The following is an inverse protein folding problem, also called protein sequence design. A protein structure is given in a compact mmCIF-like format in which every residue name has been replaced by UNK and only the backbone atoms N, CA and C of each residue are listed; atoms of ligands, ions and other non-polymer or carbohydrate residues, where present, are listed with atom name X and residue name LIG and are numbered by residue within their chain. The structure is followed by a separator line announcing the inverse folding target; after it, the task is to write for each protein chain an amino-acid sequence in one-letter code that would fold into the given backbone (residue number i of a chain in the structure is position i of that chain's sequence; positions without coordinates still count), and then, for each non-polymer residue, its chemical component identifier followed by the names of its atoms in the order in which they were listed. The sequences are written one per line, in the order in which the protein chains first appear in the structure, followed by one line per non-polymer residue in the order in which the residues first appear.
data_IF_448341486877
#
_entry.id   IF_448341486877
#
_cell.length_a   1.000
_cell.length_b   1.000
_cell.length_c   1.000
_cell.angle_alpha   90.00
_cell.angle_beta   90.00
_cell.angle_gamma   90.00
#
_symmetry.space_group_name_H-M   'P 1'
#
loop_
_entity.id
_entity.type
_entity.pdbx_description
1 polymer ?
#
# COMPACT_ATOMS: atom_id res chain seq x y z
N UNK A 1 -12.87 9.02 -24.66
CA UNK A 1 -12.80 10.49 -25.07
C UNK A 1 -12.60 11.35 -23.37
N UNK A 2 -13.52 10.78 -22.40
CA UNK A 2 -13.61 11.38 -21.41
C UNK A 2 -12.79 11.10 -20.43
N UNK A 3 -12.24 10.01 -20.01
CA UNK A 3 -10.73 9.92 -19.19
C UNK A 3 -9.65 10.45 -19.55
N UNK A 4 -9.45 10.11 -21.00
CA UNK A 4 -7.85 10.90 -21.33
C UNK A 4 -8.05 12.35 -20.74
N UNK A 5 -9.17 13.30 -20.55
CA UNK A 5 -8.95 14.27 -20.09
C UNK A 5 -8.51 14.27 -18.57
N UNK A 6 -8.86 13.59 -17.79
CA UNK A 6 -8.51 12.94 -16.07
C UNK A 6 -7.33 12.41 -15.97
N UNK A 7 -6.42 12.56 -17.59
CA UNK A 7 -4.73 12.54 -16.89
C UNK A 7 -4.27 13.74 -16.39
N UNK A 8 -3.20 13.48 -15.12
CA UNK A 8 -2.33 14.31 -14.46
C UNK A 8 -2.03 15.23 -15.52
N UNK A 9 -1.12 14.89 -16.80
CA UNK A 9 -0.56 15.87 -17.37
C UNK A 9 -1.63 16.57 -18.47
N UNK A 10 -3.11 16.21 -18.39
CA UNK A 10 -3.66 16.71 -19.14
C UNK A 10 -4.37 17.52 -18.42
N UNK A 11 -4.98 17.37 -16.95
CA UNK A 11 -5.51 18.13 -15.91
C UNK A 11 -4.28 19.27 -15.66
N UNK A 12 -3.24 18.88 -15.99
CA UNK A 12 -2.43 20.45 -15.14
C UNK A 12 -2.31 21.34 -16.40
N UNK A 13 -2.26 20.68 -17.44
CA UNK A 13 -2.52 21.69 -19.24
C UNK A 13 -4.01 22.78 -18.85
N UNK A 14 -4.92 21.93 -18.69
CA UNK A 14 -6.09 22.88 -19.05
C UNK A 14 -6.50 23.68 -17.90
N UNK A 15 -6.47 23.26 -16.31
CA UNK A 15 -6.79 23.70 -15.45
C UNK A 15 -5.89 23.49 -14.27
N UNK A 16 -4.77 24.21 -14.02
CA UNK A 16 -3.95 24.00 -13.26
C UNK A 16 -4.23 24.36 -11.70
N UNK A 17 -5.55 24.97 -11.65
CA UNK A 17 -6.03 25.06 -10.14
C UNK A 17 -6.55 23.70 -9.69
N UNK A 18 -7.29 22.68 -10.52
CA UNK A 18 -7.45 21.32 -10.24
C UNK A 18 -6.13 20.57 -9.95
N UNK A 19 -5.15 20.67 -10.30
CA UNK A 19 -4.42 20.12 -9.96
C UNK A 19 -3.74 20.23 -8.54
N UNK A 20 -3.89 21.21 -7.97
CA UNK A 20 -3.68 21.46 -6.50
C UNK A 20 -5.12 20.43 -5.72
N UNK A 21 -5.76 19.91 -6.29
CA UNK A 21 -6.78 18.76 -5.49
C UNK A 21 -6.27 17.68 -4.95
N UNK A 22 -5.46 17.61 -6.25
CA UNK A 22 -4.16 15.94 -6.58
C UNK A 22 -3.05 16.51 -5.32
N UNK A 23 -2.79 17.10 -5.34
CA UNK A 23 -1.13 17.46 -4.73
C UNK A 23 -1.13 16.78 -3.19
N UNK A 24 -1.83 16.04 -2.48
CA UNK A 24 -1.97 15.22 -0.53
C UNK A 24 -2.53 14.05 -1.22
N UNK A 25 -3.28 13.49 -2.45
CA UNK A 25 -4.10 13.18 -2.72
C UNK A 25 -3.39 11.27 -2.82
N UNK A 26 -4.27 10.25 -1.87
CA UNK A 26 -3.90 8.77 -2.35
C UNK A 26 -3.65 8.59 -3.71
N UNK A 27 -2.10 7.48 -3.99
CA UNK A 27 -2.38 6.95 -4.99
C UNK A 27 -2.73 5.60 -5.10
N UNK A 28 -3.68 4.99 -5.82
CA UNK A 28 -3.77 3.38 -5.86
C UNK A 28 -3.31 2.90 -7.17
N UNK A 29 -2.79 1.40 -7.13
CA UNK A 29 -1.92 0.83 -8.06
C UNK A 29 -2.46 -0.10 -8.34
N UNK A 30 -2.08 -1.34 -8.65
CA UNK A 30 -2.48 -2.71 -8.46
C UNK A 30 -1.01 -3.61 -8.33
N UNK A 31 0.14 -2.81 -8.46
CA UNK A 31 1.54 -3.78 -7.80
C UNK A 31 2.21 -2.84 -7.08
N UNK A 32 2.62 -3.84 -6.21
CA UNK A 32 3.38 -3.00 -4.84
C UNK A 32 4.87 -2.27 -5.67
N UNK A 33 5.26 -3.01 -5.95
CA UNK A 33 6.99 -2.85 -6.62
C UNK A 33 6.62 -0.94 -7.18
N UNK A 34 5.31 -0.61 -7.97
CA UNK A 34 5.07 0.46 -7.77
C UNK A 34 4.31 1.41 -6.69
N UNK A 35 3.72 0.58 -5.87
CA UNK A 35 3.70 1.51 -5.24
C UNK A 35 4.38 2.36 -4.15
N UNK A 36 5.43 0.84 -3.79
CA UNK A 36 6.65 1.52 -3.03
C UNK A 36 7.65 2.37 -3.84
N UNK A 37 7.68 1.92 -5.39
CA UNK A 37 8.54 3.02 -5.45
C UNK A 37 7.69 4.40 -5.72
N UNK A 38 6.48 4.83 -5.60
CA UNK A 38 5.62 6.48 -5.69
C UNK A 38 5.72 6.59 -4.32
N UNK A 39 5.50 5.65 -3.29
CA UNK A 39 5.55 5.92 -1.69
C UNK A 39 7.33 6.93 -1.68
N UNK A 40 8.01 6.09 -1.91
CA UNK A 40 9.42 6.61 -1.89
C UNK A 40 9.56 8.05 -2.75
N UNK A 41 9.04 8.09 -4.22
CA UNK A 41 9.31 9.25 -4.28
C UNK A 41 8.64 10.47 -3.80
N UNK A 42 7.32 10.16 -2.97
CA UNK A 42 6.41 11.34 -2.38
C UNK A 42 7.05 11.59 -0.86
N UNK A 43 7.68 10.29 -0.60
CA UNK A 43 8.65 11.12 0.87
C UNK A 43 9.68 11.58 0.57
N UNK A 44 10.56 11.56 -0.31
CA UNK A 44 11.67 12.51 -0.64
C UNK A 44 10.83 13.68 -1.14
N UNK A 45 10.16 13.65 -2.30
CA UNK A 45 9.41 15.05 -2.36
C UNK A 45 9.32 15.68 -0.97
N UNK A 46 8.25 15.41 -0.16
CA UNK A 46 7.64 15.36 0.77
C UNK A 46 9.36 16.10 1.81
N UNK A 47 9.61 15.55 2.22
CA UNK A 47 10.89 15.88 2.93
C UNK A 47 11.66 17.09 2.57
N UNK A 48 12.13 17.12 1.35
CA UNK A 48 12.98 18.06 0.48
C UNK A 48 12.13 19.41 0.67
N UNK A 49 10.31 19.56 0.59
CA UNK A 49 9.95 20.49 0.63
C UNK A 49 9.96 21.20 1.93
N UNK A 50 9.58 20.12 3.14
CA UNK A 50 9.36 20.68 4.67
C UNK A 50 10.85 21.00 4.98
N UNK A 51 11.89 21.18 4.38
CA UNK A 51 13.83 21.21 4.87
C UNK A 51 14.44 19.92 5.39
N UNK A 52 13.67 18.69 5.51
CA UNK A 52 13.80 17.69 6.07
C UNK A 52 14.63 16.73 5.07
N UNK A 53 16.26 16.03 5.77
CA UNK A 53 16.66 14.67 5.02
C UNK A 53 15.96 13.29 5.31
N UNK A 54 15.44 12.79 4.03
CA UNK A 54 15.02 11.46 4.49
C UNK A 54 16.48 10.65 4.79
N UNK A 55 15.71 10.15 6.09
CA UNK A 55 16.81 9.36 6.81
C UNK A 55 16.34 7.81 6.20
N UNK A 56 16.91 6.73 6.50
CA UNK A 56 16.29 5.46 6.43
C UNK A 56 16.76 4.30 7.32
N UNK A 57 15.96 3.55 8.24
CA UNK A 57 15.74 2.80 8.91
C UNK A 57 16.17 1.48 8.45
N UNK A 58 17.03 1.12 8.69
CA UNK A 58 17.47 -0.51 8.28
C UNK A 58 17.20 -1.72 8.83
N UNK A 59 16.65 -2.45 7.83
CA UNK A 59 16.20 -3.84 8.81
C UNK A 59 17.14 -4.72 9.46
N UNK A 60 17.35 -5.23 10.35
CA UNK A 60 18.27 -6.58 11.05
C UNK A 60 18.06 -8.01 10.44
N UNK A 61 18.69 -8.32 9.31
CA UNK A 61 18.83 -9.72 9.14
C UNK A 61 19.41 -10.58 9.51
N UNK A 62 18.66 -12.10 10.05
CA UNK A 62 19.57 -13.26 10.14
C UNK A 62 19.55 -14.16 9.21
N UNK A 63 20.31 -15.18 9.38
CA UNK A 63 20.28 -16.57 8.11
C UNK A 63 20.82 -17.71 9.55
N UNK A 64 20.04 -18.60 9.89
CA UNK A 64 20.36 -19.84 10.54
C UNK A 64 20.80 -19.14 12.05
N UNK A 65 19.98 -18.25 12.92
CA UNK A 65 20.26 -16.94 13.79
C UNK A 65 21.46 -16.55 14.04
N UNK A 66 22.46 -16.21 12.95
CA UNK A 66 23.51 -15.34 12.72
C UNK A 66 23.09 -14.29 11.91
N UNK A 67 23.63 -13.23 12.27
CA UNK A 67 23.82 -12.07 11.68
C UNK A 67 24.17 -12.42 10.23
N UNK A 68 23.67 -11.94 9.07
CA UNK A 68 24.35 -11.91 7.83
C UNK A 68 25.28 -10.79 7.33
N UNK A 69 26.30 -11.64 6.72
CA UNK A 69 27.52 -10.61 5.73
C UNK A 69 26.70 -9.32 5.30
N UNK A 70 27.69 -8.34 5.72
CA UNK A 70 27.12 -6.79 5.14
C UNK A 70 26.70 -6.72 3.82
N UNK A 71 27.80 -7.53 3.08
CA UNK A 71 27.32 -7.63 1.20
C UNK A 71 25.82 -8.24 1.35
N UNK A 72 25.68 -9.45 1.82
CA UNK A 72 24.38 -9.88 1.97
C UNK A 72 22.88 -8.76 2.48
N UNK A 73 23.49 -8.26 3.27
CA UNK A 73 22.30 -7.72 4.15
C UNK A 73 22.10 -5.89 3.29
N UNK A 74 23.09 -5.68 2.48
CA UNK A 74 22.64 -4.59 1.37
C UNK A 74 21.96 -4.75 0.32
N UNK A 75 21.75 -6.13 0.00
CA UNK A 75 20.96 -7.18 -1.01
C UNK A 75 19.74 -7.07 -0.11
N UNK A 76 19.80 -7.74 1.31
CA UNK A 76 18.52 -8.02 1.59
C UNK A 76 17.70 -6.35 2.17
N UNK A 77 18.12 -5.02 2.54
CA UNK A 77 17.83 -4.17 2.55
C UNK A 77 16.89 -3.58 0.86
N UNK A 78 17.34 -4.02 -0.07
CA UNK A 78 16.83 -3.82 -1.57
C UNK A 78 15.94 -4.84 -2.15
N UNK A 79 15.06 -5.78 -1.07
CA UNK A 79 14.52 -6.68 -1.12
C UNK A 79 12.92 -6.13 -1.41
N UNK A 80 12.41 -6.60 -2.93
CA UNK A 80 10.84 -6.12 -3.20
C UNK A 80 10.15 -6.32 -1.39
N UNK A 81 9.13 -5.51 -1.15
CA UNK A 81 8.07 -5.33 -0.29
C UNK A 81 6.94 -6.93 -0.26
N UNK A 82 6.81 -7.56 -2.22
CA UNK A 82 5.72 -8.51 -2.67
C UNK A 82 6.73 -9.76 -1.54
N UNK A 83 8.18 -9.98 -1.62
CA UNK A 83 8.97 -11.24 -1.37
C UNK A 83 9.16 -10.72 0.22
N UNK A 84 8.65 -10.02 1.45
CA UNK A 84 8.66 -9.98 2.53
C UNK A 84 7.95 -9.64 3.57
N UNK A 85 6.38 -10.13 2.51
CA UNK A 85 4.93 -9.82 2.77
C UNK A 85 4.90 -8.15 3.75
N UNK A 86 5.21 -7.15 3.18
CA UNK A 86 5.63 -5.58 3.32
C UNK A 86 6.53 -4.88 4.55
N UNK A 87 7.01 -6.26 4.90
CA UNK A 87 8.32 -5.86 5.99
C UNK A 87 9.34 -5.28 5.13
N UNK A 88 9.44 -3.53 4.88
CA UNK A 88 10.75 -3.69 4.07
C UNK A 88 11.79 -3.56 4.88
N UNK A 89 12.86 -3.20 4.18
CA UNK A 89 14.11 -3.75 4.18
C UNK A 89 15.19 -2.41 4.77
N UNK A 90 14.43 -1.25 4.56
CA UNK A 90 14.81 0.32 4.22
C UNK A 90 13.43 0.72 4.36
N UNK A 91 13.28 1.66 5.70
CA UNK A 91 12.00 2.09 5.70
C UNK A 91 12.55 4.11 5.41
N UNK A 92 11.90 4.79 4.57
CA UNK A 92 12.22 5.86 4.68
C UNK A 92 11.82 6.65 6.01
N UNK A 93 12.61 7.75 6.49
CA UNK A 93 11.85 8.84 7.39
C UNK A 93 12.20 9.98 7.49
N UNK A 94 10.95 10.73 7.71
CA UNK A 94 10.93 11.98 8.34
C UNK A 94 10.23 12.20 9.17
N UNK A 95 10.20 13.17 10.22
CA UNK A 95 8.95 14.10 11.40
C UNK A 95 7.41 14.25 10.44
N UNK A 96 6.67 13.76 11.12
CA UNK A 96 4.95 14.24 10.09
C UNK A 96 4.81 13.58 8.92
N UNK A 97 5.79 11.95 8.55
CA UNK A 97 5.23 11.86 7.52
C UNK A 97 3.90 10.73 7.40
N UNK A 98 3.30 10.21 6.43
CA UNK A 98 2.09 9.47 6.50
C UNK A 98 2.43 8.19 6.85
N UNK A 99 2.01 7.49 7.48
CA UNK A 99 2.42 5.65 7.73
C UNK A 99 0.91 4.53 7.97
N UNK A 100 1.23 3.96 7.82
CA UNK A 100 0.92 2.51 7.92
C UNK A 100 1.20 1.75 9.04
N UNK A 101 0.39 0.87 9.59
CA UNK A 101 0.35 0.01 10.18
C UNK A 101 -0.31 -1.14 9.47
N UNK A 102 0.90 -2.01 9.34
CA UNK A 102 0.99 -3.43 8.33
C UNK A 102 0.65 -4.97 9.37
N UNK A 103 0.20 -4.57 10.29
CA UNK A 103 0.42 -5.66 11.57
C UNK A 103 -0.67 -5.32 12.71
N UNK A 104 -1.17 -6.12 13.48
CA UNK A 104 -2.29 -5.88 14.53
C UNK A 104 -1.05 -5.26 15.79
N UNK A 105 -0.81 -4.56 16.32
CA UNK A 105 -0.28 -4.40 17.98
C UNK A 105 -1.18 -4.62 18.61
N UNK A 106 -0.54 -4.98 19.95
CA UNK A 106 -0.95 -5.74 21.06
C UNK A 106 -1.51 -4.81 22.40
N UNK A 107 -0.54 -2.95 21.69
CA UNK A 107 -1.00 -2.12 22.71
C UNK A 107 -2.19 -1.43 22.52
N UNK A 108 -3.48 -1.71 21.27
CA UNK A 108 -4.38 -0.84 21.16
C UNK A 108 -5.61 -1.76 20.13
N UNK A 109 -6.52 -2.18 20.84
CA UNK A 109 -7.60 -2.42 19.73
C UNK A 109 -8.30 -1.98 18.46
N UNK A 110 -7.72 -1.00 18.26
CA UNK A 110 -7.76 0.04 16.62
C UNK A 110 -6.97 0.58 16.06
N UNK A 111 -5.45 -0.05 16.77
CA UNK A 111 -4.00 -0.04 15.93
C UNK A 111 -4.11 -1.65 15.17
N UNK A 112 -4.68 -1.16 14.07
CA UNK A 112 -5.66 -2.79 13.33
C UNK A 112 -4.81 -2.62 11.88
N UNK A 113 -4.20 -3.82 11.45
CA UNK A 113 -3.74 -4.05 9.84
C UNK A 113 -3.87 -3.55 9.00
N UNK A 114 -3.98 -1.97 8.48
CA UNK A 114 -4.36 -1.22 7.44
C UNK A 114 -4.48 0.45 8.26
N UNK A 115 -4.71 0.41 9.90
CA UNK A 115 -4.44 1.92 10.46
C UNK A 115 -2.97 3.11 9.81
N UNK A 116 -3.84 4.03 9.86
CA UNK A 116 -2.95 4.79 9.37
C UNK A 116 -3.27 6.09 10.26
N UNK A 117 -1.52 6.59 10.05
CA UNK A 117 -1.56 7.48 11.40
C UNK A 117 -0.17 8.88 10.43
N UNK A 118 0.25 9.34 11.59
CA UNK A 118 1.17 10.40 11.29
C UNK A 118 2.50 10.09 12.31
N UNK A 119 3.72 9.60 11.26
CA UNK A 119 5.18 9.18 12.35
C UNK A 119 5.47 10.41 13.31
N UNK A 120 5.80 11.06 14.24
CA UNK A 120 5.93 11.97 14.88
C UNK A 120 7.56 11.83 15.24
N UNK A 121 7.90 10.84 15.65
CA UNK A 121 9.78 10.39 15.80
C UNK A 121 9.57 8.84 16.13
N UNK A 122 11.02 8.66 15.76
CA UNK A 122 11.79 7.47 15.69
C UNK A 122 12.87 7.48 16.69
N UNK A 123 12.99 6.17 17.50
CA UNK A 123 14.01 6.10 18.76
C UNK A 123 14.78 5.13 17.81
N UNK A 124 16.26 5.53 17.23
CA UNK A 124 16.69 4.33 16.64
C UNK A 124 18.38 4.18 17.32
N UNK A 125 18.95 2.97 17.11
CA UNK A 125 20.95 2.87 17.32
C UNK A 125 21.03 2.90 16.15
N UNK A 126 22.65 3.26 16.19
CA UNK A 126 23.55 3.88 15.00
C UNK A 126 24.68 2.79 15.51
N UNK A 127 25.12 1.95 13.84
CA UNK A 127 26.35 1.12 14.39
C UNK A 127 27.54 1.82 13.76
N UNK A 128 28.30 1.09 13.94
CA UNK A 128 29.86 1.87 13.74
C UNK A 128 29.76 2.19 12.08
N UNK A 129 29.03 2.22 11.24
CA UNK A 129 28.87 1.93 10.01
C UNK A 129 27.94 3.51 9.59
N UNK A 130 27.67 4.13 10.60
CA UNK A 130 26.46 5.40 10.36
C UNK A 130 25.31 4.43 10.01
N UNK A 131 24.30 3.15 9.86
CA UNK A 131 22.99 2.54 9.62
C UNK A 131 22.59 2.78 10.99
N UNK A 132 21.37 3.68 10.99
CA UNK A 132 20.11 3.11 11.71
C UNK A 132 19.41 1.88 11.42
N UNK A 133 19.37 1.59 12.79
CA UNK A 133 18.30 0.73 13.06
C UNK A 133 16.74 0.89 14.21
N UNK A 134 16.03 1.20 13.93
CA UNK A 134 14.53 1.37 14.58
C UNK A 134 14.63 0.51 15.80
N UNK A 135 14.23 1.30 17.35
CA UNK A 135 14.07 0.62 18.62
C UNK A 135 12.71 0.76 18.66
N UNK A 136 11.93 2.00 18.43
CA UNK A 136 10.66 2.30 18.92
C UNK A 136 9.97 3.47 17.66
N UNK A 137 8.99 3.46 17.01
CA UNK A 137 8.32 4.66 15.89
C UNK A 137 7.19 5.27 16.98
N UNK A 138 6.96 6.05 17.13
CA UNK A 138 6.26 7.04 17.89
C UNK A 138 4.98 7.45 16.79
N UNK A 139 3.90 7.08 16.89
CA UNK A 139 3.11 7.27 15.54
C UNK A 139 1.43 8.12 16.38
N UNK A 140 0.80 8.94 15.55
CA UNK A 140 -0.33 9.28 15.96
C UNK A 140 -1.55 8.48 14.98
N UNK A 141 -2.26 8.03 16.00
CA UNK A 141 -3.33 7.46 15.16
C UNK A 141 -4.34 7.90 15.51
N UNK A 142 -5.18 8.59 14.57
CA UNK A 142 -6.41 9.31 14.99
C UNK A 142 -7.36 8.24 15.78
N UNK A 143 -8.20 8.80 16.74
CA UNK A 143 -9.41 7.65 17.28
C UNK A 143 -8.87 6.22 17.95
N UNK A 144 -7.55 6.32 18.53
CA UNK A 144 -7.30 4.98 18.79
C UNK A 144 -7.45 4.89 20.25
N UNK A 145 -8.05 6.06 20.88
CA UNK A 145 -8.13 6.09 21.95
C UNK A 145 -7.39 5.43 23.11
N UNK A 146 -5.91 5.93 22.65
CA UNK A 146 -4.43 4.91 23.59
C UNK A 146 -4.29 6.54 24.23
N UNK A 147 -4.16 7.10 25.58
CA UNK A 147 -3.41 7.93 26.72
C UNK A 147 -2.34 6.86 27.35
N UNK A 148 -0.94 7.09 26.67
CA UNK A 148 -0.28 6.39 27.40
C UNK A 148 0.73 7.50 28.45
N UNK A 149 1.32 7.32 29.49
CA UNK A 149 1.95 8.39 30.48
C UNK A 149 3.24 8.68 30.07
N UNK A 150 2.95 9.91 30.18
CA UNK A 150 4.42 10.99 29.28
C UNK A 150 4.13 11.22 27.93
N UNK A 151 3.14 10.60 26.94
CA UNK A 151 2.97 10.58 25.23
C UNK A 151 1.51 11.37 25.83
N UNK A 152 1.38 12.45 24.01
CA UNK A 152 0.17 12.61 23.62
C UNK A 152 -1.03 11.95 23.32
N UNK A 153 -1.64 12.20 23.39
CA UNK A 153 -3.46 11.46 23.41
C UNK A 153 -3.29 10.91 22.16
N UNK A 154 -3.77 9.67 21.34
CA UNK A 154 -3.73 8.82 20.16
C UNK A 154 -2.27 8.72 19.27
N UNK A 155 -1.04 8.59 20.22
CA UNK A 155 0.17 8.26 20.38
C UNK A 155 0.41 6.89 20.49
N UNK A 156 0.85 5.96 19.40
CA UNK A 156 1.32 4.42 19.84
C UNK A 156 2.36 4.29 19.28
N UNK A 157 3.53 3.64 20.33
CA UNK A 157 4.88 3.33 20.35
C UNK A 157 4.44 1.67 19.43
N UNK A 158 5.40 1.55 17.99
CA UNK A 158 5.40 0.73 17.92
C UNK A 158 6.74 0.26 17.54
N UNK A 159 7.10 -1.20 18.07
CA UNK A 159 7.97 -2.10 18.16
C UNK A 159 8.53 -2.55 16.81
N UNK A 160 10.21 -2.56 16.66
CA UNK A 160 10.44 -4.05 15.71
C UNK A 160 9.28 -5.37 15.46
N UNK A 161 9.18 -5.46 14.58
CA UNK A 161 8.79 -7.40 14.69
C UNK A 161 9.60 -8.43 13.73
N UNK A 162 9.36 -9.87 14.67
CA UNK A 162 10.58 -10.71 13.92
C UNK A 162 9.44 -11.22 12.26
N UNK A 163 10.27 -11.75 11.49
CA UNK A 163 9.25 -12.02 10.56
C UNK A 163 10.40 -12.78 9.55
N UNK A 164 10.18 -14.29 9.33
CA UNK A 164 11.05 -15.52 8.48
C UNK A 164 10.40 -15.50 7.43
N UNK A 165 10.92 -15.40 6.09
CA UNK A 165 10.82 -15.31 4.49
C UNK A 165 11.67 -16.22 3.89
N UNK A 166 11.57 -17.29 2.94
CA UNK A 166 12.25 -18.00 1.77
C UNK A 166 12.83 -16.75 1.01
N UNK A 167 13.76 -16.75 0.75
CA UNK A 167 14.24 -16.24 -0.14
C UNK A 167 15.31 -17.32 -1.43
N UNK A 168 14.74 -17.38 -3.10
CA UNK A 168 15.13 -18.46 -3.27
C UNK A 168 16.54 -17.67 -4.23
N UNK A 169 17.82 -18.20 -4.60
CA UNK A 169 18.70 -17.26 -5.39
C UNK A 169 18.78 -18.88 -6.82
N UNK A 170 18.82 -17.72 -7.94
CA UNK A 170 18.94 -18.89 -8.84
C UNK A 170 20.51 -18.38 -9.74
N UNK A 171 21.27 -19.11 -9.03
CA UNK A 171 23.05 -18.76 -9.28
C UNK A 171 23.46 -19.17 -11.11
N UNK A 172 23.54 -18.61 -11.44
CA UNK A 172 23.75 -18.30 -12.80
C UNK A 172 24.71 -19.62 -13.02
N UNK A 173 24.33 -20.38 -14.37
CA UNK A 173 25.12 -21.55 -14.39
C UNK A 173 24.89 -23.23 -13.52
N UNK A 174 23.85 -23.25 -12.28
CA UNK A 174 23.08 -24.03 -12.09
C UNK A 174 21.92 -24.74 -11.85
N UNK A 175 21.82 -25.19 -12.30
CA UNK A 175 20.42 -26.13 -12.62
C UNK A 175 19.60 -25.63 -11.05
N UNK A 176 20.18 -26.10 -9.84
CA UNK A 176 19.56 -26.15 -8.73
C UNK A 176 19.44 -24.40 -8.40
N UNK A 177 18.19 -24.32 -7.81
CA UNK A 177 17.79 -23.24 -7.14
C UNK A 177 18.18 -23.32 -5.49
N UNK A 178 19.15 -22.45 -4.67
CA UNK A 178 18.84 -22.51 -3.14
C UNK A 178 18.24 -21.97 -2.72
N UNK A 179 17.61 -22.42 -1.52
CA UNK A 179 16.93 -21.47 -1.28
C UNK A 179 17.70 -21.47 0.58
N UNK A 180 16.76 -19.98 0.96
CA UNK A 180 17.18 -19.35 2.46
C UNK A 180 16.44 -19.56 3.32
N UNK A 181 16.44 -19.63 4.76
CA UNK A 181 15.37 -18.83 5.58
C UNK A 181 16.24 -17.88 6.04
N UNK A 182 15.59 -15.90 6.03
CA UNK A 182 15.86 -15.47 6.25
C UNK A 182 14.98 -15.14 7.56
N UNK A 183 15.24 -14.58 8.48
CA UNK A 183 14.47 -13.71 9.67
C UNK A 183 14.76 -12.40 9.73
N UNK A 184 14.02 -11.39 9.71
CA UNK A 184 14.23 -9.94 9.46
C UNK A 184 13.37 -9.35 10.73
N UNK A 185 13.89 -8.02 11.08
CA UNK A 185 13.42 -7.42 12.53
C UNK A 185 13.58 -5.94 11.83
N UNK A 186 12.07 -5.22 12.05
CA UNK A 186 11.91 -3.90 11.74
C UNK A 186 10.40 -3.65 12.00
N UNK A 187 10.20 -1.98 11.64
CA UNK A 187 9.05 -1.90 11.92
C UNK A 187 8.00 -2.53 11.24
N UNK A 188 7.02 -3.13 11.49
CA UNK A 188 5.57 -3.26 10.74
C UNK A 188 4.88 -1.90 9.89
N UNK A 189 5.51 -1.09 9.60
CA UNK A 189 5.09 0.13 8.93
C UNK A 189 5.54 0.75 7.01
N UNK A 190 4.10 0.97 6.55
CA UNK A 190 4.65 1.18 5.24
C UNK A 190 4.48 3.21 4.74
N UNK A 191 5.09 3.22 4.43
CA UNK A 191 4.82 4.62 3.92
C UNK A 191 3.16 4.77 3.37
N UNK A 192 2.35 5.90 3.35
CA UNK A 192 0.87 5.36 3.27
C UNK A 192 0.55 7.09 2.50
N UNK A 193 0.95 6.97 1.12
CA UNK A 193 0.68 8.10 0.24
C UNK A 193 0.09 6.90 -1.05
N UNK A 194 1.01 5.89 -1.20
CA UNK A 194 0.05 4.73 -2.18
C UNK A 194 -0.12 3.49 -1.38
N UNK A 195 -1.23 3.22 -2.04
CA UNK A 195 -1.88 2.33 -1.69
C UNK A 195 -2.14 0.79 -2.90
N UNK A 196 -1.60 -0.74 -2.38
CA UNK A 196 -2.62 -1.59 -3.49
C UNK A 196 -4.23 -1.03 -3.28
N UNK A 197 -5.03 -1.58 -4.74
CA UNK A 197 -6.34 -2.00 -4.79
C UNK A 197 -6.75 -2.90 -3.80
N UNK A 198 -5.97 -3.78 -3.17
CA UNK A 198 -6.72 -4.21 -2.41
C UNK A 198 -6.55 -3.55 -0.52
N UNK A 199 -5.62 -3.28 -0.37
CA UNK A 199 -5.53 -2.54 1.26
C UNK A 199 -6.39 -1.06 0.67
N UNK A 200 -6.85 -0.78 -0.14
CA UNK A 200 -7.94 0.51 -0.53
C UNK A 200 -9.24 0.24 -0.56
N UNK A 201 -9.38 -1.26 0.08
CA UNK A 201 -10.92 -1.94 -0.08
C UNK A 201 -12.05 -1.06 1.10
N UNK A 202 -12.88 -0.61 0.82
CA UNK A 202 -14.08 0.06 1.97
C UNK A 202 -13.77 0.95 2.15
N UNK A 203 -12.81 1.81 1.59
CA UNK A 203 -12.27 3.40 1.75
C UNK A 203 -13.41 3.95 0.58
N UNK A 204 -14.09 5.19 1.06
CA UNK A 204 -14.90 6.47 -0.22
C UNK A 204 -13.62 7.64 0.01
N UNK A 205 -13.08 8.02 -0.66
CA UNK A 205 -12.07 9.38 -1.02
C UNK A 205 -12.81 10.10 -2.07
N UNK A 206 -12.80 11.51 -1.66
CA UNK A 206 -13.20 12.71 -2.42
C UNK A 206 -12.61 12.46 -3.65
N UNK A 207 -11.04 13.07 -3.70
CA UNK A 207 -10.11 12.69 -4.58
C UNK A 207 -9.06 11.93 -4.94
N UNK A 208 -8.68 10.98 -5.66
CA UNK A 208 -7.84 10.12 -5.99
C UNK A 208 -7.24 9.81 -7.02
N UNK A 209 -5.61 9.43 -7.15
CA UNK A 209 -4.95 9.54 -8.19
C UNK A 209 -5.01 7.76 -8.52
N UNK A 210 -5.56 7.54 -9.82
CA UNK A 210 -5.59 5.96 -9.62
C UNK A 210 -4.31 5.30 -11.25
N UNK A 211 -3.85 4.47 -10.86
CA UNK A 211 -3.10 3.85 -12.16
C UNK A 211 -3.68 2.29 -12.48
N UNK A 212 -4.63 3.23 -13.53
CA UNK A 212 -5.42 2.16 -14.34
C UNK A 212 -4.34 1.20 -15.30
N UNK A 213 -3.42 1.72 -16.02
CA UNK A 213 -2.60 0.58 -16.50
C UNK A 213 -1.25 -0.14 -15.85
N UNK A 214 -1.81 -0.21 -14.84
CA UNK A 214 -1.45 -1.37 -13.77
C UNK A 214 -1.80 -2.61 -13.76
N UNK A 215 -2.81 -2.29 -13.67
CA UNK A 215 -4.38 -3.43 -13.78
C UNK A 215 -4.19 -4.46 -14.70
N UNK A 216 -4.72 -5.50 -13.91
CA UNK A 216 -4.42 -6.88 -14.62
C UNK A 216 -6.06 -7.51 -15.17
N UNK A 217 -6.54 -7.45 -14.03
CA UNK A 217 -8.32 -7.99 -14.26
C UNK A 217 -9.06 -6.81 -14.23
N UNK A 218 -10.19 -6.92 -14.50
CA UNK A 218 -11.20 -6.06 -14.62
C UNK A 218 -11.63 -5.34 -13.01
N UNK A 219 -11.54 -6.93 -12.12
CA UNK A 219 -11.72 -6.43 -10.61
C UNK A 219 -10.74 -5.39 -9.82
N UNK A 220 -9.49 -5.25 -10.36
CA UNK A 220 -8.90 -4.09 -9.72
C UNK A 220 -9.03 -3.15 -10.16
N UNK A 221 -9.29 -3.05 -11.10
CA UNK A 221 -9.72 -1.64 -11.88
C UNK A 221 -10.76 -1.11 -11.67
N UNK A 222 -12.04 -2.08 -11.22
CA UNK A 222 -13.22 -1.65 -10.55
C UNK A 222 -13.31 -1.31 -9.56
N UNK A 223 -12.52 -2.15 -8.27
CA UNK A 223 -12.02 -1.87 -7.20
C UNK A 223 -11.46 -0.46 -7.14
N UNK A 224 -10.86 -0.11 -8.03
CA UNK A 224 -10.10 1.73 -7.86
C UNK A 224 -11.27 2.53 -7.89
N UNK A 225 -12.00 2.40 -9.09
CA UNK A 225 -12.61 3.41 -9.82
C UNK A 225 -13.91 3.22 -8.88
N UNK A 226 -14.04 2.70 -8.22
CA UNK A 226 -15.11 2.53 -7.17
C UNK A 226 -14.93 3.56 -6.02
N UNK A 227 -13.49 3.87 -5.59
CA UNK A 227 -13.14 4.53 -4.46
C UNK A 227 -13.62 6.12 -4.52
N UNK A 228 -13.93 6.67 -5.41
CA UNK A 228 -14.17 7.58 -5.91
C UNK A 228 -15.74 8.12 -6.36
N UNK A 229 -15.99 9.08 -5.80
CA UNK A 229 -18.05 9.48 -5.80
C UNK A 229 -17.82 10.51 -7.15
N UNK A 230 -16.85 11.05 -7.66
CA UNK A 230 -17.38 11.75 -8.74
C UNK A 230 -16.09 11.48 -9.51
N UNK A 231 -16.38 11.73 -10.98
CA UNK A 231 -14.96 11.46 -12.04
C UNK A 231 -14.03 13.42 -11.87
N UNK A 232 -15.00 14.66 -11.15
CA UNK A 232 -13.93 15.29 -11.00
C UNK A 232 -13.04 15.23 -9.95
N UNK A 233 -13.36 14.09 -9.18
CA UNK A 233 -12.27 13.81 -7.75
C UNK A 233 -11.10 12.51 -8.68
N UNK A 234 -11.13 12.32 -9.62
CA UNK A 234 -10.63 10.94 -10.57
C UNK A 234 -9.68 11.68 -11.11
N UNK A 235 -8.21 11.24 -10.94
CA UNK A 235 -7.08 11.66 -11.80
C UNK A 235 -6.48 9.99 -12.11
N UNK A 236 -6.00 10.29 -13.68
CA UNK A 236 -5.13 8.95 -14.23
C UNK A 236 -3.93 9.23 -14.01
N UNK A 237 -3.03 8.44 -13.34
CA UNK A 237 -1.45 8.69 -13.24
C UNK A 237 -0.94 8.51 -14.72
N UNK A 238 -1.55 7.89 -15.55
CA UNK A 238 -0.91 7.21 -17.21
C UNK A 238 -2.02 6.59 -17.90
N UNK A 239 -1.62 6.83 -19.20
CA UNK A 239 -2.55 6.50 -20.32
C UNK A 239 -2.27 4.78 -20.07
N UNK A 240 -3.52 3.82 -20.33
CA UNK A 240 -3.79 2.46 -19.93
C UNK A 240 -4.00 2.66 -21.65
N UNK A 241 -3.21 1.81 -22.16
CA UNK A 241 -3.75 1.18 -23.60
C UNK A 241 -4.82 0.73 -23.94
N UNK A 242 -5.24 1.03 -24.84
CA UNK A 242 -6.51 0.13 -25.26
C UNK A 242 -6.80 -1.23 -25.82
N UNK A 243 -5.96 -1.67 -26.06
CA UNK A 243 -5.63 -3.14 -26.27
C UNK A 243 -5.82 -3.91 -25.08
N UNK A 244 -4.63 -3.40 -23.77
CA UNK A 244 -4.54 -3.87 -22.30
C UNK A 244 -6.30 -4.02 -22.09
N UNK A 245 -6.86 -2.44 -22.35
CA UNK A 245 -8.07 -2.20 -21.58
C UNK A 245 -9.33 -3.44 -22.06
N UNK A 246 -9.14 -3.20 -23.41
CA UNK A 246 -10.03 -4.36 -24.15
C UNK A 246 -10.14 -6.24 -23.69
N UNK A 247 -8.37 -5.95 -23.69
CA UNK A 247 -8.45 -7.86 -23.36
C UNK A 247 -8.87 -7.86 -21.39
N UNK A 248 -9.31 -7.02 -20.92
CA UNK A 248 -9.33 -7.43 -19.26
C UNK A 248 -10.31 -8.06 -19.44
N UNK A 249 -10.53 -9.20 -18.98
CA UNK A 249 -11.70 -10.36 -19.02
C UNK A 249 -11.86 -10.52 -16.51
N UNK A 250 -13.36 -10.29 -16.25
CA UNK A 250 -13.94 -10.82 -15.21
C UNK A 250 -13.10 -12.07 -15.30
N UNK A 251 -13.14 -13.03 -14.28
CA UNK A 251 -12.38 -14.45 -13.55
C UNK A 251 -13.88 -14.93 -13.76
N UNK A 252 -13.66 -16.33 -14.45
CA UNK A 252 -14.42 -17.27 -14.72
C UNK A 252 -15.28 -17.39 -13.78
N UNK A 253 -15.05 -18.05 -12.88
CA UNK A 253 -15.89 -17.88 -11.28
C UNK A 253 -17.00 -16.68 -10.71
N UNK A 254 -16.40 -15.93 -10.77
CA UNK A 254 -17.24 -14.55 -11.18
C UNK A 254 -18.24 -14.29 -11.62
N UNK A 255 -18.19 -14.98 -13.36
CA UNK A 255 -18.92 -14.76 -14.27
C UNK A 255 -19.93 -15.64 -14.05
N UNK A 256 -19.60 -16.53 -13.78
CA UNK A 256 -20.69 -17.95 -13.73
C UNK A 256 -21.41 -18.04 -12.11
N UNK A 257 -21.02 -17.62 -11.30
CA UNK A 257 -21.45 -16.69 -10.10
C UNK A 257 -22.73 -15.59 -10.77
N UNK A 258 -22.33 -14.56 -11.39
CA UNK A 258 -22.47 -13.50 -11.35
C UNK A 258 -24.03 -14.23 -12.58
N UNK A 259 -23.64 -14.98 -13.86
CA UNK A 259 -25.18 -15.69 -14.08
C UNK A 259 -25.85 -16.70 -13.37
N UNK A 260 -25.09 -17.18 -12.44
CA UNK A 260 -26.18 -17.79 -11.12
C UNK A 260 -27.12 -16.85 -10.83
N UNK A 261 -26.67 -15.76 -10.07
CA UNK A 261 -27.50 -14.85 -9.69
C UNK A 261 -28.34 -14.21 -10.02
N UNK A 262 -28.29 -13.68 -11.71
CA UNK A 262 -28.74 -13.34 -12.05
C UNK A 262 -30.41 -14.41 -12.56
N UNK A 263 -29.86 -15.42 -13.03
CA UNK A 263 -30.80 -16.50 -12.95
C UNK A 263 -32.25 -16.45 -11.71
N UNK A 264 -31.40 -16.52 -10.47
CA UNK A 264 -32.12 -16.76 -9.49
C UNK A 264 -32.95 -15.75 -9.37
N UNK A 265 -32.28 -14.10 -9.39
CA UNK A 265 -33.25 -12.96 -9.19
C UNK A 265 -34.00 -13.40 -10.37
N UNK A 266 -34.36 -13.61 -11.47
CA UNK A 266 -35.01 -13.71 -12.56
C UNK A 266 -36.07 -14.69 -11.90
N UNK A 267 -36.11 -15.99 -11.19
CA UNK A 267 -36.65 -16.73 -10.84
C UNK A 267 -37.78 -15.94 -9.51
N UNK A 268 -36.94 -15.63 -8.63
CA UNK A 268 -37.67 -14.70 -7.60
C UNK A 268 -38.61 -13.94 -8.22
N UNK A 269 -38.32 -13.12 -9.13
CA UNK A 269 -39.20 -11.91 -9.60
C UNK A 269 -40.43 -12.49 -10.44
N UNK A 270 -40.76 -13.82 -10.92
CA UNK A 270 -41.73 -14.73 -11.52
C UNK A 270 -42.16 -14.92 -10.66
N UNK A 271 -41.91 -15.81 -9.36
CA UNK A 271 -42.72 -15.91 -8.03
C UNK A 271 -43.29 -15.04 -7.70
N UNK A 272 -42.68 -13.66 -7.68
CA UNK A 272 -43.32 -12.31 -6.40
C UNK A 272 -44.55 -12.24 -7.62
N UNK A 273 -44.16 -11.95 -8.85
CA UNK A 273 -45.20 -11.18 -10.00
C UNK A 273 -46.60 -12.13 -10.03
N UNK A 274 -46.00 -13.14 -10.31
CA UNK A 274 -47.13 -14.42 -10.10
C UNK A 274 -48.08 -14.64 -8.72
N UNK A 275 -47.74 -13.81 -7.78
CA UNK A 275 -48.44 -14.69 -6.56
C UNK A 275 -49.48 -12.96 -6.25
N UNK A 276 -49.54 -12.03 -6.80
CA UNK A 276 -49.85 -10.67 -7.17
C UNK A 276 -50.75 -10.63 -7.89
N UNK A 277 -51.07 -11.58 -8.51
CA UNK A 277 -52.91 -12.28 -8.84
C UNK A 277 -54.18 -13.28 -8.82
N UNK A 278 -53.98 -13.70 -6.89
CA UNK A 278 -54.43 -14.11 -6.56
C UNK A 278 -55.30 -12.86 -5.25
N UNK A 279 -56.08 -12.14 -5.58
CA UNK A 279 -56.98 -11.68 -4.80
C UNK A 279 -58.08 -11.21 -5.40
#
# INVERSE_FOLDING_TARGET
MVLHRRLLSEIAKREPGELERFRDCPVIVADKQVRDAINMSVVRSQAQRLGYNTVFLRSRDRAKRRAVSRTVQEKLWSLKSSKTGDLLGAIPFFPGMKVMVTENTDMSHLTVNGSEGTLLDVAYETDEFGTHYATCAYVHVPNSGIALEGLSENVVPIYPVRRNFRLTLRTSGKRSSCSFNISREQLPLLPAYAYTDYKSQGRSLENVIVDIASCKDLQSLYVMLSRVKSLKGLALLRRCPYPKFASMTLRHDARDELHRIEQLHSVTMTAYMGKGHRE
#
